data_IF_266226847122
#
_entry.id   IF_266226847122
#
_cell.length_a   1.000
_cell.length_b   1.000
_cell.length_c   1.000
_cell.angle_alpha   90.00
_cell.angle_beta   90.00
_cell.angle_gamma   90.00
#
_symmetry.space_group_name_H-M   'P 1'
#
loop_
_entity.id
_entity.type
_entity.pdbx_description
1 polymer ?
#
# COMPACT_ATOMS: atom_id res chain seq x y z
N UNK A 1 -32.07 -3.64 6.27
CA UNK A 1 -30.78 -4.45 6.54
C UNK A 1 -29.17 -3.72 6.37
N UNK A 2 -29.21 -2.42 6.34
CA UNK A 2 -28.50 -1.48 6.29
C UNK A 2 -27.71 -0.73 7.35
N UNK A 3 -28.76 -0.93 8.49
CA UNK A 3 -28.45 -0.81 9.65
C UNK A 3 -27.78 -1.10 10.76
N UNK A 4 -27.35 -2.71 10.31
CA UNK A 4 -27.22 -3.75 11.04
C UNK A 4 -25.14 -3.69 10.07
N UNK A 5 -25.08 -3.42 9.19
CA UNK A 5 -23.81 -3.58 8.85
C UNK A 5 -22.79 -2.15 9.73
N UNK A 6 -23.50 -0.88 9.52
CA UNK A 6 -22.69 0.28 10.47
C UNK A 6 -22.29 0.08 11.77
N UNK A 7 -23.45 -0.69 12.15
CA UNK A 7 -23.06 -1.15 13.69
C UNK A 7 -22.02 -1.81 14.00
N UNK A 8 -22.03 -3.14 13.48
CA UNK A 8 -20.54 -3.91 13.10
C UNK A 8 -19.42 -3.50 12.90
N UNK A 9 -19.41 -2.90 11.78
CA UNK A 9 -18.42 -1.60 11.64
C UNK A 9 -17.83 -0.89 12.29
N UNK A 10 -18.54 -0.11 13.13
CA UNK A 10 -17.97 0.92 14.07
C UNK A 10 -18.03 0.21 15.44
N UNK A 11 -18.02 -1.12 15.61
CA UNK A 11 -18.37 -1.67 16.83
C UNK A 11 -16.42 -2.01 16.47
N UNK A 12 -16.34 -2.75 15.48
CA UNK A 12 -14.96 -3.34 14.78
C UNK A 12 -14.22 -2.00 14.97
N UNK A 13 -14.38 -1.10 14.33
CA UNK A 13 -13.45 -0.38 14.44
C UNK A 13 -13.02 0.38 16.28
N UNK A 14 -14.11 0.31 16.60
CA UNK A 14 -14.00 0.59 18.29
C UNK A 14 -12.93 -0.31 19.02
N UNK A 15 -13.44 -1.86 18.34
CA UNK A 15 -12.41 -2.90 18.68
C UNK A 15 -11.25 -3.04 18.37
N UNK A 16 -11.17 -2.36 17.19
CA UNK A 16 -9.41 -2.41 16.51
C UNK A 16 -8.88 -1.61 17.16
N UNK A 17 -9.06 -0.53 17.90
CA UNK A 17 -8.18 0.64 18.45
C UNK A 17 -7.73 -0.11 20.00
N UNK A 18 -8.80 -0.79 20.72
CA UNK A 18 -8.62 -1.47 22.11
C UNK A 18 -7.91 -2.63 21.43
N UNK A 19 -8.20 -3.53 21.05
CA UNK A 19 -7.37 -4.69 20.55
C UNK A 19 -6.18 -4.76 20.24
N UNK A 20 -5.87 -3.54 19.40
CA UNK A 20 -4.60 -2.86 19.08
C UNK A 20 -3.42 -2.61 20.04
N UNK A 21 -3.91 -1.59 21.05
CA UNK A 21 -3.35 -1.71 22.21
C UNK A 21 -3.38 -2.69 23.10
N UNK A 22 -3.70 -3.94 23.13
CA UNK A 22 -3.86 -4.87 24.01
C UNK A 22 -2.96 -6.02 23.42
N UNK A 23 -3.14 -5.77 22.24
CA UNK A 23 -2.23 -7.12 21.57
C UNK A 23 -0.51 -6.57 21.67
N UNK A 24 -0.57 -5.19 21.20
CA UNK A 24 0.85 -4.47 21.36
C UNK A 24 1.55 -4.99 23.09
N UNK A 25 0.82 -4.41 23.61
CA UNK A 25 1.11 -4.35 25.03
C UNK A 25 1.14 -6.39 25.59
N UNK A 26 0.44 -7.18 24.83
CA UNK A 26 0.50 -8.68 24.83
C UNK A 26 2.24 -8.90 24.34
N UNK A 27 2.16 -8.65 23.28
CA UNK A 27 3.67 -8.60 22.30
C UNK A 27 4.94 -8.47 22.77
N UNK A 28 4.83 -6.94 23.21
CA UNK A 28 5.82 -6.35 24.66
C UNK A 28 6.02 -6.93 25.62
N UNK A 29 5.46 -7.22 26.62
CA UNK A 29 5.53 -8.10 27.70
C UNK A 29 6.01 -9.03 27.54
N UNK A 30 5.74 -10.32 26.51
CA UNK A 30 6.04 -11.69 26.09
C UNK A 30 7.51 -11.42 25.22
N UNK A 31 7.73 -10.21 24.81
CA UNK A 31 8.83 -10.11 24.04
C UNK A 31 9.70 -9.66 24.80
N UNK A 32 9.40 -9.19 26.64
CA UNK A 32 10.50 -8.76 27.67
C UNK A 32 10.51 -9.98 27.69
N UNK A 33 9.68 -10.44 28.52
CA UNK A 33 9.60 -12.10 29.39
C UNK A 33 10.77 -13.29 28.18
N UNK A 34 10.60 -13.29 26.92
CA UNK A 34 11.25 -14.02 26.42
C UNK A 34 12.14 -13.19 25.35
N UNK A 35 12.87 -12.55 25.61
CA UNK A 35 14.35 -11.85 24.72
C UNK A 35 14.86 -12.43 24.00
N UNK A 36 15.41 -13.74 24.26
CA UNK A 36 16.57 -14.37 24.11
C UNK A 36 15.75 -16.12 23.20
N UNK A 37 14.44 -15.69 23.59
CA UNK A 37 14.26 -17.09 23.11
C UNK A 37 12.76 -17.07 22.22
N UNK A 38 13.00 -17.64 21.39
CA UNK A 38 11.29 -18.20 20.39
C UNK A 38 10.39 -18.26 21.01
N UNK A 39 8.96 -17.44 20.99
CA UNK A 39 7.62 -17.81 21.14
C UNK A 39 6.67 -18.14 20.80
N UNK A 40 5.61 -18.71 20.72
CA UNK A 40 4.17 -18.85 19.80
C UNK A 40 3.51 -18.14 20.43
N UNK A 41 2.73 -16.99 20.21
CA UNK A 41 1.31 -16.38 19.83
C UNK A 41 0.25 -17.25 19.58
N UNK A 42 -0.70 -18.30 20.47
CA UNK A 42 -1.68 -18.68 19.64
C UNK A 42 -2.75 -17.87 19.17
N UNK A 43 -3.55 -17.60 18.27
CA UNK A 43 -4.70 -16.93 17.79
C UNK A 43 -5.57 -17.91 17.29
N UNK A 44 -6.85 -16.85 17.21
CA UNK A 44 -7.96 -18.31 16.42
C UNK A 44 -8.01 -18.08 14.76
N UNK A 45 -7.13 -17.15 14.25
CA UNK A 45 -6.72 -17.48 12.82
C UNK A 45 -5.66 -18.38 12.70
N UNK A 46 -4.57 -17.89 13.36
CA UNK A 46 -3.18 -18.71 12.69
C UNK A 46 -2.49 -18.28 14.04
N UNK A 47 -1.29 -19.38 14.05
CA UNK A 47 -0.32 -19.20 15.03
C UNK A 47 0.54 -18.34 14.61
N UNK A 48 1.56 -17.13 15.55
CA UNK A 48 2.21 -16.72 15.07
C UNK A 48 3.52 -16.92 16.16
N UNK A 49 4.48 -17.15 15.54
CA UNK A 49 5.84 -17.69 15.85
C UNK A 49 6.76 -16.27 15.60
N UNK A 50 7.20 -15.87 17.49
CA UNK A 50 7.95 -14.77 17.11
C UNK A 50 9.76 -15.48 17.28
N UNK A 51 10.39 -14.92 16.17
CA UNK A 51 11.61 -15.23 16.75
C UNK A 51 12.67 -14.05 17.11
N UNK A 52 14.10 -14.11 18.35
CA UNK A 52 14.66 -13.29 18.24
C UNK A 52 15.33 -12.45 17.36
N UNK A 53 15.66 -11.19 17.75
CA UNK A 53 16.65 -10.24 16.64
C UNK A 53 17.73 -11.11 16.45
N UNK A 54 18.00 -11.71 17.08
CA UNK A 54 19.43 -12.77 16.65
C UNK A 54 19.54 -13.40 15.51
N UNK A 55 18.34 -13.84 15.26
CA UNK A 55 18.07 -14.76 13.92
C UNK A 55 17.79 -14.31 12.88
N UNK A 56 17.87 -12.52 12.73
CA UNK A 56 17.16 -11.99 11.28
C UNK A 56 18.67 -12.30 10.28
N UNK A 57 19.70 -12.45 10.78
CA UNK A 57 20.93 -12.37 9.93
C UNK A 57 20.63 -14.19 8.94
N UNK A 58 20.35 -14.94 10.12
CA UNK A 58 19.92 -16.16 9.28
C UNK A 58 18.87 -16.26 8.46
N UNK A 59 17.60 -15.31 8.70
CA UNK A 59 15.99 -15.33 8.14
C UNK A 59 16.31 -14.82 6.84
N UNK A 60 17.17 -14.10 6.74
CA UNK A 60 17.42 -13.60 5.51
C UNK A 60 18.10 -14.34 4.19
N UNK A 61 18.78 -15.66 4.65
CA UNK A 61 19.43 -16.40 3.95
C UNK A 61 18.63 -17.53 3.26
N UNK A 62 17.41 -17.35 4.00
CA UNK A 62 16.19 -18.43 3.43
C UNK A 62 15.83 -18.16 2.47
N UNK A 63 15.32 -19.15 1.52
CA UNK A 63 14.46 -18.70 -0.11
C UNK A 63 13.64 -18.67 0.29
N UNK A 64 12.74 -17.72 -0.51
CA UNK A 64 11.10 -17.85 -0.62
C UNK A 64 10.44 -18.61 -0.86
N UNK A 65 11.10 -19.65 -1.40
CA UNK A 65 10.18 -21.20 -1.22
C UNK A 65 9.94 -21.76 0.39
N UNK A 66 10.72 -21.12 1.25
CA UNK A 66 10.46 -21.41 2.30
C UNK A 66 9.59 -20.41 3.09
N UNK A 67 10.35 -19.31 3.15
CA UNK A 67 9.65 -18.13 3.65
C UNK A 67 9.29 -17.08 2.98
N UNK A 68 7.65 -17.07 2.88
CA UNK A 68 6.96 -16.34 1.57
C UNK A 68 6.60 -14.34 2.60
N UNK A 69 7.19 -13.58 2.46
CA UNK A 69 6.70 -12.61 2.69
C UNK A 69 5.56 -12.28 2.22
N UNK A 70 4.94 -12.15 0.88
CA UNK A 70 3.54 -11.52 -0.01
C UNK A 70 2.49 -12.55 1.09
N UNK A 71 2.55 -13.75 1.03
CA UNK A 71 1.89 -14.84 1.69
C UNK A 71 1.78 -14.53 3.26
N UNK A 72 2.91 -13.99 3.92
CA UNK A 72 2.62 -13.53 5.38
C UNK A 72 1.97 -12.17 5.51
N UNK A 73 1.64 -11.49 4.63
CA UNK A 73 1.15 -10.35 4.54
C UNK A 73 0.00 -10.41 4.15
N UNK A 74 -1.39 -9.94 4.85
CA UNK A 74 -2.41 -10.00 5.24
C UNK A 74 -2.51 -11.77 5.79
N UNK A 75 -2.03 -12.35 6.66
CA UNK A 75 -1.84 -13.57 7.47
C UNK A 75 -2.48 -14.66 6.16
N UNK A 76 -1.70 -14.13 5.01
CA UNK A 76 -1.72 -15.72 3.95
C UNK A 76 -3.38 -16.14 3.77
N UNK A 77 -4.23 -14.71 3.93
CA UNK A 77 -6.11 -15.16 3.33
C UNK A 77 -6.40 -14.67 2.48
N UNK A 78 -6.04 -15.46 1.35
CA UNK A 78 -6.21 -15.00 -0.37
C UNK A 78 -7.49 -14.63 -0.66
N UNK A 79 -8.52 -15.31 0.30
CA UNK A 79 -10.01 -14.54 0.14
C UNK A 79 -10.44 -13.22 0.40
N UNK A 80 -9.44 -12.66 1.25
CA UNK A 80 -10.12 -11.35 1.78
C UNK A 80 -9.29 -10.54 0.59
N UNK A 81 -7.90 -10.78 0.27
CA UNK A 81 -7.62 -9.81 -1.04
C UNK A 81 -6.59 -10.53 -2.01
N UNK A 82 -6.45 -10.50 -3.10
CA UNK A 82 -5.79 -11.10 -4.45
C UNK A 82 -5.09 -9.88 -4.68
N UNK A 83 -3.65 -9.20 -4.16
CA UNK A 83 -3.17 -8.17 -4.54
C UNK A 83 -2.37 -8.71 -5.04
N UNK A 84 -1.27 -7.77 -5.69
CA UNK A 84 -0.23 -7.75 -6.63
C UNK A 84 1.00 -8.06 -5.67
N UNK A 85 0.85 -7.14 -4.52
CA UNK A 85 1.92 -7.66 -3.17
C UNK A 85 2.13 -8.59 -2.68
N UNK A 86 0.86 -9.82 -2.63
CA UNK A 86 0.58 -10.56 -2.09
C UNK A 86 1.15 -11.97 -3.12
N UNK A 87 1.45 -11.72 -3.84
CA UNK A 87 0.79 -12.41 -4.95
C UNK A 87 2.71 -12.59 -6.08
N UNK A 88 3.21 -11.79 -6.34
CA UNK A 88 4.33 -11.24 -7.10
C UNK A 88 5.61 -10.31 -6.39
N UNK A 89 6.59 -10.98 -6.38
CA UNK A 89 8.06 -10.16 -6.44
C UNK A 89 8.32 -8.94 -7.14
N UNK A 90 7.71 -9.11 -7.88
CA UNK A 90 7.86 -7.99 -9.15
C UNK A 90 8.12 -6.42 -8.67
N UNK A 91 6.99 -5.79 -7.64
CA UNK A 91 7.43 -4.67 -7.15
C UNK A 91 8.13 -4.69 -6.14
N UNK A 92 8.39 -5.49 -5.28
CA UNK A 92 9.54 -5.14 -4.28
C UNK A 92 11.44 -5.22 -5.27
N UNK A 93 11.01 -6.31 -6.15
CA UNK A 93 12.70 -6.23 -6.60
C UNK A 93 12.63 -5.01 -7.70
N UNK A 94 11.77 -4.30 -8.23
CA UNK A 94 11.80 -3.13 -9.05
C UNK A 94 12.17 -2.30 -8.03
N UNK A 95 11.62 -2.01 -6.94
CA UNK A 95 11.59 -1.02 -5.54
C UNK A 95 13.46 -1.21 -4.87
N UNK A 96 13.82 -2.75 -5.07
CA UNK A 96 14.99 -3.27 -4.52
C UNK A 96 16.22 -3.18 -5.29
N UNK A 97 15.96 -3.16 -6.86
CA UNK A 97 16.80 -3.19 -8.00
C UNK A 97 17.16 -1.77 -8.57
N UNK A 98 16.29 -1.01 -8.30
CA UNK A 98 16.34 0.46 -9.12
C UNK A 98 16.90 1.49 -8.10
N UNK A 99 17.47 0.97 -6.73
CA UNK A 99 18.01 1.70 -5.25
C UNK A 99 19.20 2.04 -5.49
N UNK A 100 20.09 1.22 -6.23
CA UNK A 100 21.67 1.37 -6.01
C UNK A 100 22.02 2.45 -6.50
N UNK A 101 21.29 2.86 -7.23
CA UNK A 101 22.43 4.13 -8.32
C UNK A 101 21.25 5.70 -8.20
N UNK A 102 20.01 5.40 -7.79
CA UNK A 102 19.02 6.81 -8.54
C UNK A 102 18.44 7.13 -7.47
N UNK A 103 19.04 6.54 -6.18
CA UNK A 103 18.05 7.15 -4.85
C UNK A 103 18.29 8.43 -4.28
N UNK A 104 19.06 9.35 -4.33
CA UNK A 104 19.50 10.80 -4.27
C UNK A 104 18.65 11.38 -5.54
N UNK A 105 18.16 11.24 -6.83
CA UNK A 105 17.54 11.92 -7.84
C UNK A 105 16.35 11.68 -7.33
N UNK A 106 15.50 10.20 -6.44
CA UNK A 106 14.57 10.15 -6.21
C UNK A 106 14.17 11.29 -4.79
N UNK A 107 15.27 11.64 -4.18
CA UNK A 107 15.13 12.14 -3.01
C UNK A 107 14.79 13.51 -3.26
N UNK A 108 15.24 14.26 -4.08
CA UNK A 108 15.07 15.35 -5.02
C UNK A 108 13.99 15.61 -5.57
N UNK A 109 13.70 14.99 -6.38
CA UNK A 109 12.14 14.88 -6.92
C UNK A 109 11.15 14.59 -6.13
N UNK A 110 10.83 13.68 -4.67
CA UNK A 110 10.15 14.08 -3.79
C UNK A 110 10.24 15.58 -3.33
N UNK A 111 11.10 16.13 -2.43
CA UNK A 111 11.36 17.07 -2.05
C UNK A 111 10.87 18.31 -3.19
N UNK A 112 10.89 18.54 -3.98
CA UNK A 112 10.00 19.07 -4.93
C UNK A 112 8.84 19.26 -4.69
N UNK A 113 8.40 17.49 -4.90
CA UNK A 113 6.62 17.64 -5.24
C UNK A 113 6.37 17.92 -3.18
N UNK A 114 7.08 17.92 -2.30
CA UNK A 114 6.57 17.75 -1.17
C UNK A 114 6.00 19.58 -1.05
N UNK A 115 6.77 20.45 -1.67
CA UNK A 115 6.52 21.54 -2.05
C UNK A 115 5.55 22.19 -2.54
N UNK A 116 5.49 21.42 -3.80
CA UNK A 116 4.14 21.43 -4.43
C UNK A 116 2.43 21.07 -3.49
N UNK A 117 2.70 19.83 -2.80
CA UNK A 117 1.58 19.74 -2.22
C UNK A 117 1.25 19.74 -0.76
N UNK A 118 2.33 20.42 -0.05
CA UNK A 118 2.20 21.62 1.31
C UNK A 118 1.24 22.82 0.50
N UNK A 119 1.44 23.15 -0.14
CA UNK A 119 1.14 24.15 -1.08
C UNK A 119 -0.12 24.00 -1.29
N UNK A 120 -1.13 22.66 -1.59
CA UNK A 120 -2.20 22.29 -1.96
C UNK A 120 -3.06 21.62 -0.90
N UNK A 121 -2.50 21.07 0.16
CA UNK A 121 -2.74 21.12 1.54
C UNK A 121 -2.98 21.63 2.50
N UNK A 122 -2.02 22.97 2.72
CA UNK A 122 -2.01 24.29 3.72
C UNK A 122 -3.36 25.13 2.95
N UNK A 123 -4.23 25.38 3.82
CA UNK A 123 -5.24 26.34 3.57
C UNK A 123 -4.25 27.96 3.53
N UNK A 124 -4.61 28.37 2.68
CA UNK A 124 -4.04 30.02 2.52
C UNK A 124 -4.68 30.56 3.34
N UNK A 125 -3.50 31.85 4.32
CA UNK A 125 -3.79 32.29 5.32
C UNK A 125 -5.09 33.29 4.68
N UNK A 126 -4.51 33.71 3.72
CA UNK A 126 -4.75 34.97 3.03
C UNK A 126 -6.67 34.85 2.74
N UNK A 127 -6.86 33.64 2.12
CA UNK A 127 -8.46 33.67 1.37
C UNK A 127 -9.59 33.72 2.58
N UNK A 128 -9.29 33.32 3.66
CA UNK A 128 -10.11 33.30 4.66
C UNK A 128 -10.41 34.98 5.61
N UNK A 129 -9.53 35.35 5.21
CA UNK A 129 -9.05 37.09 5.89
C UNK A 129 -10.80 37.55 5.79
N UNK A 130 -11.27 37.76 5.27
CA UNK A 130 -11.90 38.47 4.30
C UNK A 130 -13.44 38.90 5.27
N UNK A 131 -13.54 37.49 6.77
CA UNK A 131 -14.90 37.24 7.21
C UNK A 131 -14.08 37.89 8.96
N UNK A 132 -13.82 38.83 8.67
CA UNK A 132 -14.02 39.64 10.14
C UNK A 132 -14.09 38.72 11.62
N UNK A 133 -13.13 37.75 11.91
CA UNK A 133 -12.67 36.48 12.89
C UNK A 133 -11.18 36.34 12.51
N UNK A 134 -10.36 36.21 13.65
CA UNK A 134 -9.38 36.22 14.08
C UNK A 134 -8.55 34.74 13.64
N UNK A 135 -8.18 34.82 11.85
CA UNK A 135 -6.93 34.41 11.62
C UNK A 135 -6.31 32.56 11.92
N UNK A 136 -7.06 32.11 12.66
CA UNK A 136 -6.86 30.69 12.97
C UNK A 136 -7.53 29.44 11.51
N UNK A 137 -7.80 28.99 11.70
CA UNK A 137 -8.31 27.71 10.92
C UNK A 137 -8.02 26.22 11.32
N UNK A 138 -8.88 25.46 12.04
CA UNK A 138 -8.78 24.07 12.43
C UNK A 138 -8.36 23.31 11.51
N UNK A 139 -7.49 22.60 11.27
CA UNK A 139 -7.08 21.65 10.82
C UNK A 139 -7.03 20.26 11.15
N UNK A 140 -7.84 19.34 10.60
CA UNK A 140 -7.14 17.76 10.52
C UNK A 140 -6.36 17.22 10.14
N UNK A 141 -4.93 17.06 11.33
CA UNK A 141 -3.88 17.02 10.88
C UNK A 141 -3.41 15.70 9.96
N UNK A 142 -4.04 14.37 10.56
CA UNK A 142 -3.91 13.24 10.02
C UNK A 142 -4.60 13.50 9.14
N UNK A 143 -5.85 13.65 8.26
CA UNK A 143 -6.57 14.00 7.21
C UNK A 143 -5.31 14.52 5.97
N UNK A 144 -4.36 16.00 6.33
CA UNK A 144 -3.64 16.80 5.73
C UNK A 144 -2.24 16.10 5.86
N UNK A 145 -1.99 15.14 6.04
CA UNK A 145 -0.95 14.43 6.20
C UNK A 145 -1.01 12.68 5.49
N UNK A 146 -1.91 12.52 5.25
CA UNK A 146 -2.64 11.08 4.66
C UNK A 146 -2.98 12.04 3.32
N UNK A 147 -3.53 12.55 3.08
CA UNK A 147 -3.58 13.35 1.46
C UNK A 147 -2.14 13.64 1.20
N UNK A 148 -1.10 14.61 1.73
CA UNK A 148 0.36 14.70 1.59
C UNK A 148 0.95 13.69 1.11
N UNK A 149 0.63 12.58 2.10
CA UNK A 149 1.61 11.31 1.54
C UNK A 149 0.85 10.26 0.48
N UNK A 150 -0.23 10.28 0.26
CA UNK A 150 -0.70 9.67 -0.97
C UNK A 150 -0.83 11.06 -2.41
N UNK A 151 -0.79 12.20 -2.74
CA UNK A 151 0.08 12.92 -3.58
C UNK A 151 1.57 12.55 -3.67
N UNK A 152 2.30 12.82 -2.62
CA UNK A 152 4.10 12.18 -2.73
C UNK A 152 4.15 10.68 -3.31
N UNK A 153 3.67 9.79 -2.99
CA UNK A 153 3.76 8.21 -3.20
C UNK A 153 3.00 7.70 -4.48
N UNK A 154 1.73 8.57 -4.86
CA UNK A 154 1.30 8.64 -6.06
C UNK A 154 2.20 9.17 -7.19
N UNK A 155 3.13 9.98 -6.80
CA UNK A 155 4.22 10.65 -8.03
C UNK A 155 5.17 9.32 -8.55
N UNK A 156 5.66 8.73 -7.06
CA UNK A 156 6.94 7.44 -7.07
C UNK A 156 6.19 6.59 -7.92
N UNK A 157 5.03 6.27 -7.67
CA UNK A 157 3.99 4.87 -8.11
C UNK A 157 3.74 5.17 -9.76
N UNK A 158 3.05 6.12 -9.75
CA UNK A 158 2.25 6.63 -11.20
C UNK A 158 2.82 7.43 -11.82
N UNK A 159 3.67 8.54 -11.32
CA UNK A 159 3.89 9.29 -12.22
C UNK A 159 2.92 10.53 -12.41
N UNK A 160 3.14 11.86 -12.76
CA UNK A 160 1.91 12.69 -13.50
C UNK A 160 1.49 12.38 -14.98
N UNK A 161 0.02 12.98 -15.10
CA UNK A 161 -1.15 13.72 -14.10
C UNK A 161 -1.26 12.43 -13.01
N UNK A 162 -1.20 11.53 -13.43
CA UNK A 162 -2.24 10.30 -11.95
C UNK A 162 -1.92 10.47 -10.93
N UNK A 163 -1.48 10.81 -10.42
CA UNK A 163 -0.65 11.18 -9.00
C UNK A 163 -1.38 12.14 -8.14
N UNK A 164 -2.20 13.03 -9.39
CA UNK A 164 -3.21 14.33 -8.65
C UNK A 164 -4.86 13.90 -9.26
N UNK A 165 -4.83 12.54 -9.75
CA UNK A 165 -6.26 12.43 -10.19
C UNK A 165 -7.23 12.29 -8.87
N UNK A 166 -8.67 12.48 -9.07
CA UNK A 166 -9.62 11.97 -7.93
C UNK A 166 -9.55 10.69 -7.50
N UNK A 167 -9.08 9.46 -8.85
CA UNK A 167 -9.56 8.09 -8.84
C UNK A 167 -8.20 7.78 -8.28
N UNK A 168 -7.01 8.54 -7.80
CA UNK A 168 -5.62 7.94 -7.07
C UNK A 168 -6.25 7.91 -6.08
N UNK A 169 -6.23 9.67 -5.52
CA UNK A 169 -6.99 9.96 -4.44
C UNK A 169 -7.99 9.06 -3.57
N UNK A 170 -9.36 8.59 -4.04
CA UNK A 170 -9.89 7.66 -3.40
C UNK A 170 -9.56 6.41 -3.33
N UNK A 171 -8.34 6.22 -4.23
CA UNK A 171 -7.81 4.21 -3.92
C UNK A 171 -6.60 4.70 -3.16
N UNK A 172 -6.44 5.56 -3.10
CA UNK A 172 -5.05 5.96 -1.54
C UNK A 172 -5.25 6.13 -0.19
N UNK A 173 -6.54 6.57 -0.56
CA UNK A 173 -7.58 6.40 0.78
C UNK A 173 -7.88 5.59 1.70
N UNK A 174 -8.94 4.95 0.57
CA UNK A 174 -9.81 4.08 1.23
C UNK A 174 -9.49 2.53 0.72
N UNK A 175 -8.44 2.40 -0.26
CA UNK A 175 -7.80 0.91 -0.36
C UNK A 175 -7.49 0.11 1.11
N UNK A 176 -6.53 0.93 1.76
CA UNK A 176 -6.22 0.54 2.96
C UNK A 176 -7.12 0.03 4.09
N UNK A 177 -8.12 1.05 4.32
CA UNK A 177 -9.32 0.81 5.07
C UNK A 177 -10.38 -0.39 4.91
N UNK A 178 -10.92 -0.20 3.32
CA UNK A 178 -11.27 -1.36 3.00
C UNK A 178 -10.73 -2.75 2.86
N UNK A 179 -9.58 -2.74 2.49
CA UNK A 179 -8.86 -3.92 2.79
C UNK A 179 -8.61 -4.48 4.25
N UNK A 180 -7.96 -3.71 4.88
CA UNK A 180 -7.56 -4.29 6.55
C UNK A 180 -9.50 -5.13 6.83
N UNK A 181 -10.30 -3.87 6.83
CA UNK A 181 -11.67 -4.68 7.09
C UNK A 181 -12.04 -5.38 6.43
N UNK A 182 -11.54 -5.95 5.31
CA UNK A 182 -12.28 -7.46 5.01
C UNK A 182 -11.37 -8.49 5.54
N UNK A 183 -10.00 -8.23 5.27
CA UNK A 183 -9.38 -8.68 6.11
C UNK A 183 -9.45 -9.29 7.89
N UNK A 184 -9.99 -8.61 8.66
CA UNK A 184 -10.55 -8.93 10.01
C UNK A 184 -11.81 -9.28 9.91
N UNK A 185 -13.19 -9.06 8.69
CA UNK A 185 -13.75 -9.95 9.04
C UNK A 185 -13.78 -11.30 8.42
N UNK A 186 -12.73 -11.92 8.00
CA UNK A 186 -12.45 -12.87 6.99
C UNK A 186 -11.83 -13.73 8.01
N UNK A 187 -11.26 -13.31 8.75
CA UNK A 187 -10.41 -14.12 10.36
C UNK A 187 -11.24 -14.35 11.07
N UNK A 188 -12.34 -13.51 11.76
CA UNK A 188 -13.72 -13.68 12.61
C UNK A 188 -14.09 -15.10 11.87
N UNK A 189 -14.48 -15.38 10.55
CA UNK A 189 -15.24 -16.03 10.28
C UNK A 189 -14.75 -17.82 9.68
N UNK A 190 -15.08 -18.78 10.34
CA UNK A 190 -14.67 -19.93 9.75
C UNK A 190 -14.25 -20.10 8.00
N UNK A 191 -13.50 -20.74 7.79
CA UNK A 191 -12.81 -20.70 6.41
C UNK A 191 -13.80 -21.42 5.63
N UNK A 192 -14.66 -22.15 5.55
CA UNK A 192 -15.76 -22.65 5.51
C UNK A 192 -16.74 -21.84 4.83
N UNK A 193 -16.94 -20.62 5.29
CA UNK A 193 -18.02 -19.73 5.42
C UNK A 193 -17.33 -18.35 4.67
N UNK A 194 -15.93 -18.72 4.27
CA UNK A 194 -15.07 -18.01 3.10
C UNK A 194 -16.18 -17.53 2.00
N UNK A 195 -16.02 -18.33 0.88
CA UNK A 195 -16.57 -18.04 -0.28
C UNK A 195 -18.05 -17.81 -0.22
N UNK A 196 -18.72 -17.69 0.76
CA UNK A 196 -20.15 -16.93 1.07
C UNK A 196 -19.84 -15.51 1.09
N UNK A 197 -18.77 -15.12 2.16
CA UNK A 197 -18.75 -13.74 2.98
C UNK A 197 -18.09 -12.93 2.17
N UNK A 198 -17.14 -13.50 0.99
CA UNK A 198 -16.49 -13.16 0.08
C UNK A 198 -17.48 -12.20 -1.09
N UNK A 199 -18.69 -13.06 -1.05
CA UNK A 199 -19.52 -12.31 -2.05
C UNK A 199 -20.79 -11.30 -1.23
N UNK A 200 -20.82 -11.42 -0.02
CA UNK A 200 -21.61 -10.50 0.83
C UNK A 200 -20.83 -9.26 1.39
N UNK A 201 -19.57 -9.33 1.98
CA UNK A 201 -19.55 -8.19 2.47
C UNK A 201 -19.34 -6.85 1.28
N UNK A 202 -20.03 -6.18 1.94
CA UNK A 202 -20.38 -4.87 0.91
C UNK A 202 -18.63 -3.91 0.33
N UNK A 203 -17.54 -3.74 1.34
CA UNK A 203 -16.41 -3.59 1.14
C UNK A 203 -15.56 -4.42 0.33
N UNK A 204 -15.66 -5.93 0.01
CA UNK A 204 -15.31 -6.17 -0.86
C UNK A 204 -15.61 -5.98 -2.09
N UNK A 205 -16.79 -6.04 -2.30
CA UNK A 205 -17.59 -5.37 -3.60
C UNK A 205 -16.89 -4.12 -3.89
N UNK A 206 -17.26 -3.28 -3.26
CA UNK A 206 -16.19 -1.67 -3.48
C UNK A 206 -14.22 -1.83 -3.82
N UNK A 207 -14.14 -2.28 -2.99
CA UNK A 207 -12.48 -3.12 -3.40
C UNK A 207 -12.35 -3.51 -5.12
N UNK A 208 -13.21 -4.26 -5.13
CA UNK A 208 -13.03 -5.07 -6.66
C UNK A 208 -13.01 -3.73 -7.63
N UNK A 209 -13.98 -3.18 -7.11
CA UNK A 209 -14.83 -1.60 -8.22
C UNK A 209 -13.42 -0.99 -8.19
N UNK A 210 -12.55 -0.57 -7.38
CA UNK A 210 -11.93 0.05 -6.84
C UNK A 210 -10.41 -0.87 -7.38
N UNK A 211 -10.52 -2.00 -7.83
CA UNK A 211 -9.21 -2.54 -8.48
C UNK A 211 -9.41 -2.32 -9.88
N UNK A 212 -10.68 -2.58 -10.09
CA UNK A 212 -10.76 -2.42 -11.58
C UNK A 212 -10.69 -1.02 -12.38
N UNK A 213 -10.84 0.20 -11.32
CA UNK A 213 -10.39 1.21 -11.47
C UNK A 213 -9.00 1.79 -11.33
N UNK A 214 -8.21 0.94 -11.04
CA UNK A 214 -6.55 0.77 -11.21
C UNK A 214 -6.18 0.67 -12.70
N UNK A 215 -7.09 0.39 -13.37
CA UNK A 215 -6.58 0.47 -14.87
C UNK A 215 -6.72 1.61 -15.83
N UNK A 216 -7.38 2.83 -15.20
CA UNK A 216 -7.98 3.47 -15.75
C UNK A 216 -6.52 4.68 -15.30
N UNK A 217 -5.93 4.01 -14.37
CA UNK A 217 -5.10 5.21 -13.93
C UNK A 217 -3.65 4.45 -14.53
N UNK A 218 -3.35 3.22 -14.11
CA UNK A 218 -2.40 2.63 -14.83
C UNK A 218 -2.11 2.32 -16.13
N UNK A 219 -3.45 2.15 -17.55
CA UNK A 219 -2.88 2.23 -18.48
C UNK A 219 -2.56 3.07 -19.48
N UNK A 220 -2.79 4.20 -18.87
CA UNK A 220 -2.50 5.63 -19.66
C UNK A 220 -0.88 6.48 -19.43
N UNK A 221 -0.55 5.22 -18.17
CA UNK A 221 0.94 5.73 -17.50
C UNK A 221 2.12 4.66 -18.20
N UNK A 222 1.43 3.37 -18.46
CA UNK A 222 2.56 2.70 -19.83
C UNK A 222 1.95 2.91 -21.01
N UNK A 223 1.11 3.22 -21.19
CA UNK A 223 0.90 3.80 -22.95
C UNK A 223 1.68 4.72 -22.91
N UNK A 224 2.05 5.91 -22.00
CA UNK A 224 3.11 7.15 -22.25
C UNK A 224 4.44 6.33 -22.23
N UNK A 225 4.71 5.48 -21.30
CA UNK A 225 6.27 5.08 -21.20
C UNK A 225 6.13 4.28 -22.74
N UNK A 226 5.81 3.16 -23.16
CA UNK A 226 5.90 2.99 -24.41
C UNK A 226 5.86 4.07 -25.60
N UNK A 227 5.08 4.74 -26.08
CA UNK A 227 5.26 6.14 -26.81
C UNK A 227 6.43 6.71 -26.23
N UNK A 228 7.12 6.98 -24.98
CA UNK A 228 8.38 7.43 -24.92
C UNK A 228 9.68 6.69 -25.43
N UNK A 229 9.40 5.21 -25.54
CA UNK A 229 10.62 3.82 -25.57
C UNK A 229 10.41 4.28 -27.52
N UNK A 230 9.26 4.62 -27.82
CA UNK A 230 9.04 4.44 -29.37
C UNK A 230 9.86 5.81 -30.07
N UNK A 231 9.53 6.63 -29.38
CA UNK A 231 10.16 7.98 -29.80
C UNK A 231 12.03 8.08 -29.62
N UNK A 232 12.34 7.11 -28.55
CA UNK A 232 13.51 7.16 -28.26
C UNK A 232 14.16 6.23 -29.07
N UNK A 233 13.58 4.89 -29.53
CA UNK A 233 13.95 4.01 -30.83
C UNK A 233 13.80 4.36 -31.86
N UNK A 234 13.32 5.52 -32.41
CA UNK A 234 13.61 6.51 -33.86
C UNK A 234 14.36 7.44 -33.36
N UNK A 235 15.15 7.77 -32.01
CA UNK A 235 16.40 8.98 -32.43
C UNK A 235 15.80 10.10 -31.76
N UNK A 236 14.56 10.14 -31.56
CA UNK A 236 14.27 11.58 -30.88
C UNK A 236 14.42 11.65 -29.32
N UNK A 237 14.14 12.40 -28.85
CA UNK A 237 15.24 13.41 -27.45
C UNK A 237 13.77 13.38 -26.90
N UNK A 238 13.33 12.07 -25.88
CA UNK A 238 12.57 11.90 -25.17
C UNK A 238 12.62 11.21 -23.65
N UNK A 239 12.19 12.31 -22.80
CA UNK A 239 12.57 11.72 -21.25
C UNK A 239 11.71 10.37 -20.74
N UNK A 240 12.30 9.89 -20.28
CA UNK A 240 11.40 8.26 -19.76
C UNK A 240 10.89 9.07 -18.47
N UNK A 241 9.54 9.44 -17.42
CA UNK A 241 9.25 9.80 -16.44
C UNK A 241 9.57 8.08 -15.13
N UNK A 242 10.59 8.96 -14.08
CA UNK A 242 11.23 7.54 -13.76
C UNK A 242 10.39 7.18 -12.29
N UNK A 243 9.45 6.22 -12.61
CA UNK A 243 8.35 5.59 -11.96
C UNK A 243 8.13 4.33 -11.50
N UNK A 244 8.01 3.89 -10.38
CA UNK A 244 7.36 1.93 -10.34
C UNK A 244 6.77 1.55 -11.55
N UNK A 245 5.76 2.00 -11.87
CA UNK A 245 5.28 1.47 -13.21
C UNK A 245 6.50 1.28 -14.16
N UNK A 246 7.30 2.01 -14.08
CA UNK A 246 8.54 2.04 -15.74
C UNK A 246 9.09 1.01 -15.38
N UNK A 247 9.58 0.73 -13.74
CA UNK A 247 10.68 -0.52 -13.41
C UNK A 247 10.22 -1.66 -13.53
N UNK A 248 8.91 -1.44 -13.62
CA UNK A 248 8.10 -2.96 -13.32
C UNK A 248 8.07 -3.81 -14.58
N UNK A 249 7.73 -2.52 -15.71
CA UNK A 249 7.83 -2.46 -17.07
C UNK A 249 9.32 -3.44 -17.67
N UNK A 250 10.32 -2.20 -17.06
CA UNK A 250 11.65 -2.74 -17.43
C UNK A 250 12.26 -4.54 -16.44
N UNK A 251 11.45 -4.73 -15.50
CA UNK A 251 12.36 -5.96 -14.99
C UNK A 251 11.20 -7.27 -15.71
N UNK A 252 9.86 -7.02 -15.99
CA UNK A 252 9.07 -7.54 -16.84
C UNK A 252 9.72 -8.39 -18.22
N UNK A 253 10.18 -7.29 -18.63
CA UNK A 253 10.71 -7.01 -20.18
C UNK A 253 11.96 -8.06 -20.09
N UNK A 254 12.97 -7.46 -18.98
CA UNK A 254 14.05 -8.35 -19.10
C UNK A 254 14.20 -9.52 -18.85
N UNK A 255 13.43 -9.89 -17.87
CA UNK A 255 12.82 -11.45 -17.27
C UNK A 255 12.28 -11.63 -18.91
N UNK A 256 11.84 -11.79 -19.50
CA UNK A 256 10.87 -12.39 -20.83
C UNK A 256 12.04 -12.56 -21.49
N UNK A 257 12.84 -11.51 -21.90
CA UNK A 257 14.24 -11.68 -22.55
C UNK A 257 14.86 -12.96 -22.06
N UNK A 258 15.56 -13.04 -21.01
CA UNK A 258 15.93 -14.22 -20.14
C UNK A 258 15.44 -15.42 -20.68
N UNK A 259 14.28 -15.23 -20.23
CA UNK A 259 13.56 -16.62 -20.35
C UNK A 259 13.32 -17.46 -21.93
N UNK A 260 13.30 -16.23 -22.60
CA UNK A 260 13.21 -16.91 -24.49
C UNK A 260 14.88 -16.96 -24.93
N UNK A 261 15.30 -16.58 -24.25
CA UNK A 261 17.08 -16.61 -24.71
C UNK A 261 17.74 -18.16 -24.26
N UNK A 262 17.14 -18.69 -23.29
CA UNK A 262 16.97 -20.41 -22.80
C UNK A 262 16.65 -21.18 -23.88
#
# INVERSE_FOLDING_TARGET
MCLLGFDIVRRIQKDQSEWGTSSWLLVMVRADMYREKPFVLRRQDLDITVLPTKNLTELRTIPNSKLHRGKANFMGDKSAMNTLWSHSEVPIKAISENRNDQMGKHLEAVIKQLDDALEMEVPDSEEKVTNNSTGWTCIDVQLMIQNLLARLVGKIIVGKPACRSPEWMDLAEHFTEGSVTVSIIMRLAPKWMHPLLTEVIPQRQRLRKRHQGIFNITDPCVARHEEVKSKIKQGLEAEEEDNIVAWIEFLIENAFISDNAR
#
